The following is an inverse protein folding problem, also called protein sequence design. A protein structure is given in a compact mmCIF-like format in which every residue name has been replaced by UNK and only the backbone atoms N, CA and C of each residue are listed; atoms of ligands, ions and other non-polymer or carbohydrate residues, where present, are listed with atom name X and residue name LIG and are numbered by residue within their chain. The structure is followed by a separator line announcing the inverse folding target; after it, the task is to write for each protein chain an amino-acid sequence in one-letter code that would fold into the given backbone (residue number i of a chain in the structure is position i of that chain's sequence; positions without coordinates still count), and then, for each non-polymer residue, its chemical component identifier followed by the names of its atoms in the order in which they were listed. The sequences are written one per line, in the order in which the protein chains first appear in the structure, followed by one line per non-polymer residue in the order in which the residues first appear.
data_IF_585388410201
#
_entry.id   IF_585388410201
#
_cell.length_a   1.000
_cell.length_b   1.000
_cell.length_c   1.000
_cell.angle_alpha   90.00
_cell.angle_beta   90.00
_cell.angle_gamma   90.00
#
_symmetry.space_group_name_H-M   'P 1'
#
loop_
_entity.id
_entity.type
_entity.pdbx_description
1 polymer ?
#
# COMPACT_ATOMS: atom_id res chain seq x y z
N UNK A 1 -8.63 8.68 12.68
CA UNK A 1 -8.10 8.08 11.17
C UNK A 1 -6.77 8.48 11.21
N UNK A 2 -5.88 7.89 11.51
CA UNK A 2 -4.23 8.12 11.16
C UNK A 2 -3.71 7.66 9.86
N UNK A 3 -3.29 9.09 9.14
CA UNK A 3 -2.26 8.34 7.48
C UNK A 3 -0.86 8.76 7.19
N UNK A 4 -0.32 7.87 7.44
CA UNK A 4 1.42 7.97 6.94
C UNK A 4 1.61 8.00 6.04
N UNK A 5 2.18 9.45 4.94
CA UNK A 5 2.26 9.15 4.02
C UNK A 5 4.29 8.29 3.80
N UNK A 6 4.87 8.06 5.10
CA UNK A 6 6.08 7.67 3.97
C UNK A 6 6.06 6.21 4.56
N UNK A 7 4.90 5.53 5.35
CA UNK A 7 4.54 3.92 4.85
C UNK A 7 4.42 3.84 3.19
N UNK A 8 3.36 5.09 2.69
CA UNK A 8 3.50 4.61 1.19
C UNK A 8 3.96 5.35 0.35
N UNK A 9 4.83 6.40 0.41
CA UNK A 9 5.49 6.15 -0.70
C UNK A 9 7.12 5.92 -0.40
N UNK A 10 7.59 5.56 0.98
CA UNK A 10 8.83 5.26 1.27
C UNK A 10 8.72 3.40 1.36
N UNK A 11 8.30 2.80 2.06
CA UNK A 11 8.19 1.31 2.24
C UNK A 11 7.66 1.12 1.17
N UNK A 12 5.70 0.93 0.85
CA UNK A 12 5.30 0.87 -0.11
C UNK A 12 5.65 1.41 -1.91
N UNK A 13 6.55 2.42 -2.01
CA UNK A 13 7.18 2.81 -3.36
C UNK A 13 5.99 3.36 -4.13
N UNK A 14 4.61 3.90 -3.70
CA UNK A 14 3.85 4.03 -4.52
C UNK A 14 3.80 5.97 -4.98
N UNK A 15 3.61 5.76 -6.45
CA UNK A 15 3.98 6.97 -6.74
C UNK A 15 2.63 7.65 -6.42
N UNK A 16 2.95 9.19 -6.15
CA UNK A 16 1.67 10.08 -5.72
C UNK A 16 0.82 10.54 -6.45
N UNK A 17 0.89 9.98 -8.24
CA UNK A 17 -0.20 10.12 -8.54
C UNK A 17 -1.31 8.84 -8.69
N UNK A 18 -0.62 8.36 -8.08
CA UNK A 18 -1.82 7.02 -7.62
C UNK A 18 -2.80 7.80 -6.52
N UNK A 19 -2.93 8.33 -5.88
CA UNK A 19 -3.64 8.92 -5.16
C UNK A 19 -3.98 10.64 -5.49
N UNK A 20 -3.18 11.49 -6.16
CA UNK A 20 -3.68 12.55 -6.31
C UNK A 20 -3.43 12.87 -7.47
N UNK A 21 -3.68 12.06 -8.30
CA UNK A 21 -3.70 12.15 -10.01
C UNK A 21 -2.83 12.59 -10.69
N UNK A 22 -2.72 13.47 -11.54
CA UNK A 22 -1.82 14.12 -12.49
C UNK A 22 -1.47 15.19 -12.12
N UNK A 23 -1.35 15.73 -10.97
CA UNK A 23 -0.90 16.64 -9.84
C UNK A 23 0.27 17.71 -10.64
N UNK A 24 0.88 17.45 -11.39
CA UNK A 24 1.90 17.94 -12.56
C UNK A 24 1.10 18.71 -13.52
N UNK A 25 -0.11 18.33 -14.01
CA UNK A 25 -0.93 18.90 -14.86
C UNK A 25 -1.90 19.57 -14.22
N UNK A 26 -2.21 19.72 -12.98
CA UNK A 26 -3.55 20.62 -12.40
C UNK A 26 -3.21 21.85 -12.58
N UNK A 27 -4.06 23.10 -12.78
CA UNK A 27 -3.43 24.49 -12.82
C UNK A 27 -4.04 24.82 -11.38
N UNK A 28 -5.35 24.24 -10.79
CA UNK A 28 -5.58 24.50 -9.25
C UNK A 28 -5.53 23.16 -8.71
N UNK A 29 -5.64 22.69 -7.57
CA UNK A 29 -5.93 21.23 -7.08
C UNK A 29 -6.91 20.36 -6.65
N UNK A 30 -7.36 19.53 -6.90
CA UNK A 30 -8.64 19.19 -6.76
C UNK A 30 -8.25 17.88 -6.54
N UNK A 31 -9.33 17.21 -6.05
CA UNK A 31 -9.33 15.97 -5.02
C UNK A 31 -9.24 15.13 -6.10
N UNK A 32 -8.78 14.02 -6.96
CA UNK A 32 -8.45 13.47 -7.57
C UNK A 32 -9.13 12.06 -7.58
N UNK A 33 -8.47 11.33 -6.53
CA UNK A 33 -9.14 10.23 -5.68
C UNK A 33 -10.30 10.32 -4.49
N UNK A 34 -11.04 9.08 -4.87
CA UNK A 34 -12.21 9.79 -3.60
C UNK A 34 -11.53 9.54 -1.90
N UNK A 35 -10.49 8.59 -1.76
CA UNK A 35 -9.55 8.97 -1.24
C UNK A 35 -10.80 8.20 0.75
N UNK A 36 -11.37 7.28 0.06
CA UNK A 36 -12.81 6.68 1.14
C UNK A 36 -12.40 5.42 1.75
N UNK A 37 -12.53 4.94 2.79
CA UNK A 37 -12.99 3.72 3.46
C UNK A 37 -12.63 2.28 2.39
N UNK A 38 -13.66 2.04 1.76
CA UNK A 38 -13.72 1.24 0.68
C UNK A 38 -12.28 1.18 -0.47
N UNK A 39 -11.80 2.74 -0.57
CA UNK A 39 -11.05 2.90 -1.65
C UNK A 39 -9.93 2.92 -0.97
N UNK A 40 -9.35 2.70 0.26
CA UNK A 40 -7.94 2.36 0.70
C UNK A 40 -7.78 0.87 1.08
N UNK A 41 -9.39 0.70 1.64
CA UNK A 41 -9.11 -1.27 1.43
C UNK A 41 -9.20 -1.84 0.37
N UNK A 42 -9.35 -1.71 -0.61
CA UNK A 42 -9.40 -2.33 -2.03
C UNK A 42 -8.24 -2.06 -2.50
N UNK A 43 -7.36 -1.06 -2.14
CA UNK A 43 -5.61 -0.64 -2.72
C UNK A 43 -5.01 -1.50 -1.52
N UNK A 44 -4.78 -2.09 -0.68
CA UNK A 44 -4.58 -2.69 0.28
C UNK A 44 -4.95 -4.44 -0.10
N UNK A 45 -5.91 -4.43 -0.70
CA UNK A 45 -6.49 -6.08 -1.12
C UNK A 45 -5.22 -5.85 -2.78
N UNK A 46 -5.33 -4.78 -3.14
CA UNK A 46 -4.69 -5.32 -4.89
C UNK A 46 -3.29 -5.10 -4.81
N UNK A 47 -2.72 -4.09 -4.11
CA UNK A 47 -1.24 -4.03 -4.03
C UNK A 47 0.00 -5.22 -3.25
N UNK A 48 0.34 -5.32 -4.30
CA UNK A 48 1.42 -6.17 -3.97
C UNK A 48 2.58 -5.55 -3.26
N UNK A 49 3.20 -6.08 -1.96
CA UNK A 49 4.24 -5.88 -1.21
C UNK A 49 5.39 -5.66 -2.09
N UNK A 50 5.92 -4.59 -1.85
CA UNK A 50 7.34 -4.38 -2.45
C UNK A 50 8.51 -5.06 -1.73
N UNK A 51 9.34 -6.25 -2.10
CA UNK A 51 9.94 -6.64 -1.56
C UNK A 51 11.13 -6.66 -1.67
N UNK A 52 11.79 -6.92 -2.64
CA UNK A 52 12.86 -6.47 -3.91
C UNK A 52 14.03 -4.82 -3.12
N UNK A 53 13.30 -4.14 -2.58
CA UNK A 53 14.12 -3.26 -2.05
C UNK A 53 14.10 -2.73 -0.31
N UNK A 54 13.20 -3.94 0.16
CA UNK A 54 13.73 -3.65 1.89
C UNK A 54 13.85 -5.08 2.55
N UNK A 55 15.08 -5.51 2.68
CA UNK A 55 15.39 -6.54 3.63
C UNK A 55 14.58 -6.64 4.81
N UNK A 56 13.74 -5.75 5.67
CA UNK A 56 12.59 -6.16 6.47
C UNK A 56 11.76 -6.89 6.02
N UNK A 57 11.32 -7.00 4.50
CA UNK A 57 9.71 -7.37 3.98
C UNK A 57 10.89 -8.90 3.18
N UNK A 58 11.88 -8.83 2.90
CA UNK A 58 12.51 -10.20 2.26
C UNK A 58 12.10 -11.49 2.78
N UNK A 59 12.29 -11.73 4.33
CA UNK A 59 12.35 -12.95 5.22
C UNK A 59 10.75 -13.04 5.21
N UNK A 60 9.92 -12.21 5.50
CA UNK A 60 8.59 -12.41 5.96
C UNK A 60 7.74 -12.53 4.13
N UNK A 61 8.38 -12.09 3.22
CA UNK A 61 7.76 -12.81 1.69
C UNK A 61 8.00 -14.01 1.59
N UNK A 62 9.35 -14.27 1.57
CA UNK A 62 10.09 -15.67 1.86
C UNK A 62 9.42 -16.81 2.79
N UNK A 63 8.74 -16.38 4.06
CA UNK A 63 8.12 -17.38 4.88
C UNK A 63 6.23 -17.49 4.26
N UNK A 64 6.06 -16.13 3.59
CA UNK A 64 4.65 -16.16 3.08
C UNK A 64 4.28 -17.24 1.69
N UNK A 65 5.53 -16.57 0.71
CA UNK A 65 5.60 -17.63 -0.07
C UNK A 65 5.94 -19.31 0.10
N UNK A 66 6.51 -19.29 1.01
CA UNK A 66 6.98 -21.02 1.51
C UNK A 66 5.26 -21.30 2.06
N UNK A 67 4.50 -20.82 2.62
CA UNK A 67 3.10 -20.71 2.82
C UNK A 67 2.05 -21.17 2.10
N UNK A 68 1.92 -20.04 1.08
CA UNK A 68 0.91 -19.66 -0.10
C UNK A 68 1.30 -20.23 -1.59
N UNK A 69 2.38 -20.58 -1.53
CA UNK A 69 3.15 -20.87 -3.13
C UNK A 69 4.03 -20.09 -3.26
N UNK A 70 5.25 -20.28 -3.97
CA UNK A 70 6.00 -19.54 -5.11
C UNK A 70 5.12 -18.46 -5.73
N UNK A 71 4.20 -19.06 -6.29
CA UNK A 71 3.69 -18.11 -7.46
C UNK A 71 2.24 -17.15 -6.72
N UNK A 72 1.99 -17.33 -5.29
CA UNK A 72 1.27 -16.60 -4.15
C UNK A 72 1.80 -15.29 -4.38
N UNK A 73 0.79 -14.37 -5.14
CA UNK A 73 0.82 -12.62 -5.21
C UNK A 73 0.74 -12.44 -3.66
N UNK A 74 2.08 -11.78 -2.73
CA UNK A 74 1.74 -11.60 -1.39
C UNK A 74 1.11 -9.77 -1.50
N UNK A 75 -0.08 -9.15 -0.69
CA UNK A 75 -0.69 -8.17 -1.07
C UNK A 75 -0.16 -7.43 0.26
N UNK A 76 -0.51 -6.13 0.47
CA UNK A 76 -0.18 -5.78 1.61
C UNK A 76 -1.55 -5.91 2.99
N UNK A 77 -2.91 -6.32 2.64
CA UNK A 77 -3.98 -7.08 3.24
C UNK A 77 -3.14 -8.33 3.93
N UNK A 78 -2.05 -9.28 3.06
CA UNK A 78 -2.04 -10.73 3.49
C UNK A 78 -0.92 -10.41 4.48
N UNK A 79 -0.16 -9.11 4.92
CA UNK A 79 0.45 -8.91 6.12
C UNK A 79 0.08 -7.51 7.14
N UNK A 80 -1.05 -7.80 7.10
CA UNK A 80 -1.95 -7.13 7.96
C UNK A 80 -2.69 -5.05 7.85
N UNK A 81 -1.88 -5.23 6.48
CA UNK A 81 -2.49 -3.74 6.19
C UNK A 81 -3.88 -3.65 6.45
N UNK A 82 -5.02 -4.18 6.83
CA UNK A 82 -6.43 -3.97 7.08
C UNK A 82 -6.54 -3.94 8.70
N UNK A 83 -6.05 -4.16 9.79
CA UNK A 83 -6.07 -3.82 10.59
C UNK A 83 -6.45 -2.55 11.41
N UNK A 84 -7.74 -2.42 11.99
CA UNK A 84 -8.41 -1.18 12.54
C UNK A 84 -7.15 -0.59 13.39
N UNK A 85 -6.76 -0.96 13.83
CA UNK A 85 -5.61 -0.03 14.72
C UNK A 85 -4.47 0.61 13.87
N UNK A 86 -3.94 -0.10 12.34
CA UNK A 86 -2.71 0.74 12.13
C UNK A 86 -3.45 2.04 11.20
N UNK A 87 -4.57 1.57 11.32
CA UNK A 87 -5.20 3.23 10.48
C UNK A 87 -5.67 3.99 11.24
N UNK A 88 -6.54 3.90 12.53
CA UNK A 88 -7.66 4.79 13.42
C UNK A 88 -6.98 4.61 14.56
N UNK A 89 -5.50 4.32 15.10
CA UNK A 89 -5.07 4.87 16.42
C UNK A 89 -3.38 4.98 16.08
#
# INVERSE_FOLDING_TARGET
AYFNHSQHVTAGQVACQTCHGPIQEMEEVYQYSPLTMGWCINCHRETQVQVESNDYYAKMHEELKAKYGEDAEITVEMIGGLECGKCHY
#
